data_IF_813528605533
#
_entry.id   IF_813528605533
#
_cell.length_a   1.000
_cell.length_b   1.000
_cell.length_c   1.000
_cell.angle_alpha   90.00
_cell.angle_beta   90.00
_cell.angle_gamma   90.00
#
_symmetry.space_group_name_H-M   'P 1'
#
loop_
_entity.id
_entity.type
_entity.pdbx_description
1 polymer ?
#
# COMPACT_ATOMS: atom_id res chain seq x y z
N UNK A 1 15.69 -27.57 -11.36
CA UNK A 1 14.73 -27.35 -10.41
C UNK A 1 13.71 -27.14 -12.19
N UNK A 2 13.90 -25.57 -12.73
CA UNK A 2 13.42 -25.56 -13.83
C UNK A 2 13.78 -26.75 -14.97
N UNK A 3 15.11 -27.35 -14.92
CA UNK A 3 15.27 -28.12 -16.03
C UNK A 3 15.15 -29.47 -15.66
N UNK A 4 14.59 -29.74 -14.24
CA UNK A 4 14.11 -30.72 -13.62
C UNK A 4 12.87 -30.62 -13.76
N UNK A 5 12.07 -29.76 -13.79
CA UNK A 5 10.33 -29.96 -14.19
C UNK A 5 10.01 -29.34 -14.98
N UNK A 6 10.50 -29.64 -16.01
CA UNK A 6 10.00 -29.12 -18.16
C UNK A 6 9.49 -27.59 -18.08
N UNK A 7 9.40 -26.80 -17.05
CA UNK A 7 8.87 -25.86 -16.89
C UNK A 7 9.94 -24.04 -17.06
N UNK A 8 9.82 -23.35 -17.34
CA UNK A 8 10.49 -22.07 -17.62
C UNK A 8 10.94 -21.31 -16.45
N UNK A 9 12.55 -20.94 -16.28
CA UNK A 9 13.00 -20.45 -14.51
C UNK A 9 12.17 -19.45 -14.62
N UNK A 10 11.14 -18.90 -15.13
CA UNK A 10 10.08 -17.58 -14.87
C UNK A 10 9.20 -17.94 -14.03
N UNK A 11 8.53 -19.19 -14.51
CA UNK A 11 7.17 -20.11 -13.70
C UNK A 11 7.71 -20.93 -12.71
N UNK A 12 8.90 -21.25 -12.36
CA UNK A 12 9.15 -21.34 -10.73
C UNK A 12 9.37 -20.51 -10.33
N UNK A 13 10.30 -19.46 -10.11
CA UNK A 13 10.32 -18.34 -9.40
C UNK A 13 8.52 -17.95 -9.34
N UNK A 14 7.47 -17.83 -9.96
CA UNK A 14 5.62 -17.60 -9.88
C UNK A 14 5.63 -18.05 -8.97
N UNK A 15 5.62 -19.88 -9.42
CA UNK A 15 4.93 -21.18 -8.74
C UNK A 15 5.72 -20.44 -6.88
N UNK A 16 7.03 -20.14 -6.82
CA UNK A 16 7.91 -19.97 -5.58
C UNK A 16 7.24 -18.93 -4.85
N UNK A 17 6.55 -17.96 -5.46
CA UNK A 17 5.87 -16.96 -4.86
C UNK A 17 4.89 -17.35 -4.24
N UNK A 18 3.82 -17.79 -5.14
CA UNK A 18 2.37 -18.06 -4.73
C UNK A 18 2.68 -19.10 -3.53
N UNK A 19 3.63 -20.70 -3.59
CA UNK A 19 3.79 -21.09 -2.54
C UNK A 19 3.99 -20.66 -1.44
N UNK A 20 4.61 -18.94 -1.13
CA UNK A 20 4.70 -18.98 0.39
C UNK A 20 3.90 -18.84 1.14
N UNK A 21 3.74 -18.91 2.15
CA UNK A 21 2.40 -19.02 3.94
C UNK A 21 2.55 -17.42 3.75
N UNK A 22 1.52 -16.97 4.27
CA UNK A 22 1.15 -15.53 4.59
C UNK A 22 1.98 -15.45 5.76
N UNK A 23 2.39 -14.61 6.04
CA UNK A 23 2.81 -13.93 7.68
C UNK A 23 2.39 -13.61 8.70
N UNK A 24 1.67 -13.39 9.94
CA UNK A 24 1.32 -13.26 10.65
C UNK A 24 1.49 -11.47 11.19
N UNK A 25 0.79 -10.59 10.73
CA UNK A 25 0.87 -9.67 11.42
C UNK A 25 1.11 -8.78 12.85
N UNK A 26 0.84 -10.02 13.72
CA UNK A 26 0.51 -10.10 15.16
C UNK A 26 2.28 -11.05 15.28
N UNK A 27 3.00 -11.28 14.58
CA UNK A 27 4.31 -11.76 14.84
C UNK A 27 5.02 -10.21 15.42
N UNK A 28 5.67 -10.52 16.82
CA UNK A 28 6.65 -10.00 17.60
C UNK A 28 7.66 -10.07 16.60
N UNK A 29 8.78 -8.28 16.22
CA UNK A 29 9.79 -8.33 15.75
C UNK A 29 10.81 -7.55 16.91
N UNK A 30 12.00 -7.39 16.30
CA UNK A 30 13.23 -7.57 17.39
C UNK A 30 13.05 -8.32 18.58
N UNK A 31 13.71 -8.10 19.79
CA UNK A 31 14.67 -8.86 21.20
C UNK A 31 13.21 -8.00 22.13
N UNK A 32 13.24 -6.77 22.01
CA UNK A 32 12.33 -5.96 22.79
C UNK A 32 11.24 -6.16 23.09
N UNK A 33 10.67 -6.80 22.33
CA UNK A 33 9.49 -7.66 22.15
C UNK A 33 7.96 -6.92 21.78
N UNK A 34 8.34 -5.73 22.19
CA UNK A 34 7.18 -4.70 22.00
C UNK A 34 6.60 -3.71 20.72
N UNK A 35 7.58 -4.35 19.62
CA UNK A 35 7.01 -4.39 18.46
C UNK A 35 6.15 -5.40 17.33
N UNK A 36 5.35 -5.04 16.92
CA UNK A 36 4.51 -6.54 16.24
C UNK A 36 4.74 -6.21 14.03
N UNK A 37 5.26 -7.23 13.88
CA UNK A 37 5.57 -6.79 12.44
C UNK A 37 4.40 -5.92 11.37
N UNK A 38 3.17 -6.18 12.07
CA UNK A 38 2.03 -5.00 11.72
C UNK A 38 2.37 -3.41 11.66
N UNK A 39 3.38 -3.43 12.58
CA UNK A 39 3.12 -1.79 12.72
C UNK A 39 4.79 -1.49 11.78
N UNK A 40 4.90 -2.23 11.30
CA UNK A 40 5.85 -1.78 9.85
C UNK A 40 5.57 -1.54 8.71
N UNK A 41 4.37 -2.17 8.66
CA UNK A 41 3.36 -2.26 7.64
C UNK A 41 2.79 -0.54 7.33
N UNK A 42 3.29 0.30 6.69
CA UNK A 42 2.50 1.39 6.24
C UNK A 42 1.16 1.04 5.12
N UNK A 43 -0.23 1.60 5.72
CA UNK A 43 -1.06 1.24 4.66
C UNK A 43 -0.79 2.77 3.33
N UNK A 44 -1.00 1.93 2.49
CA UNK A 44 -0.83 2.59 1.44
C UNK A 44 -2.13 3.35 0.93
N UNK A 45 -3.12 2.53 1.06
CA UNK A 45 -4.45 3.45 0.82
C UNK A 45 -5.14 3.99 1.87
N UNK A 46 -4.32 5.17 3.06
CA UNK A 46 -4.87 5.51 3.86
C UNK A 46 -4.91 6.90 3.55
N UNK A 47 -6.04 7.25 3.05
CA UNK A 47 -5.80 9.02 3.21
C UNK A 47 -5.23 9.62 3.76
N UNK A 48 -3.92 10.15 3.09
CA UNK A 48 -3.30 11.31 4.13
C UNK A 48 -4.19 12.64 4.55
N UNK A 49 -4.85 13.13 5.80
CA UNK A 49 -4.99 14.09 5.99
C UNK A 49 -5.13 15.44 5.51
N UNK A 50 -3.88 15.70 5.05
CA UNK A 50 -3.24 16.91 4.23
C UNK A 50 -3.92 16.83 2.93
N UNK A 51 -3.75 15.52 2.46
CA UNK A 51 -4.25 15.91 0.88
C UNK A 51 -5.89 15.85 0.78
N UNK A 52 -6.52 15.31 2.04
CA UNK A 52 -8.49 15.45 2.07
C UNK A 52 -8.59 17.05 1.96
N UNK A 53 -7.41 17.97 3.21
CA UNK A 53 -8.10 18.97 3.52
C UNK A 53 -7.81 20.07 2.19
N UNK A 54 -6.43 19.61 1.51
CA UNK A 54 -6.51 20.36 0.31
C UNK A 54 -6.51 20.42 -1.08
N UNK A 55 -7.64 19.07 -1.38
CA UNK A 55 -8.40 18.90 -2.05
C UNK A 55 -9.48 19.35 -1.93
N UNK A 56 -10.19 19.29 -0.94
CA UNK A 56 -11.33 20.67 -0.13
C UNK A 56 -11.35 21.83 -0.16
N UNK A 57 -10.20 22.54 -0.05
CA UNK A 57 -9.77 23.74 -0.69
C UNK A 57 -9.48 24.18 -1.65
N UNK A 58 -9.11 23.27 -2.54
CA UNK A 58 -8.95 23.45 -3.88
C UNK A 58 -10.45 23.43 -4.58
N UNK A 59 -11.11 22.74 -3.99
CA UNK A 59 -12.84 22.92 -4.42
C UNK A 59 -13.19 24.39 -4.64
N UNK A 60 -13.16 25.02 -2.84
CA UNK A 60 -13.88 26.08 -2.49
C UNK A 60 -13.29 27.13 -3.53
N UNK A 61 -12.16 26.98 -3.79
CA UNK A 61 -11.00 28.16 -4.60
C UNK A 61 -12.05 28.33 -5.88
N UNK A 62 -12.32 27.02 -6.59
CA UNK A 62 -12.67 26.58 -7.49
C UNK A 62 -13.93 27.64 -7.75
N UNK A 63 -14.76 27.07 -6.62
CA UNK A 63 -15.97 27.42 -6.71
C UNK A 63 -16.30 29.13 -6.63
N UNK A 64 -15.54 29.70 -5.86
CA UNK A 64 -15.04 31.12 -5.96
C UNK A 64 -15.31 31.69 -6.95
N UNK A 65 -14.11 30.89 -7.60
CA UNK A 65 -13.79 31.80 -9.15
C UNK A 65 -15.14 31.31 -10.35
N UNK A 66 -15.70 30.41 -10.11
CA UNK A 66 -17.01 29.98 -11.21
C UNK A 66 -18.23 31.31 -10.48
N UNK A 67 -18.00 31.30 -8.97
CA UNK A 67 -19.17 32.49 -8.89
C UNK A 67 -18.77 33.55 -9.64
N UNK A 68 -17.42 34.35 -9.93
CA UNK A 68 -17.21 35.50 -9.86
C UNK A 68 -17.24 35.60 -11.62
N UNK A 69 -17.35 35.00 -12.00
CA UNK A 69 -17.84 34.37 -13.65
C UNK A 69 -19.45 34.69 -14.16
N UNK A 70 -20.51 34.67 -12.86
CA UNK A 70 -21.42 34.20 -12.91
C UNK A 70 -22.35 35.56 -12.68
N UNK A 71 -21.83 36.82 -12.28
CA UNK A 71 -22.00 38.19 -12.38
C UNK A 71 -21.37 39.06 -13.84
#
# INVERSE_FOLDING_TARGET
LAKEMDITPEKVLEIQQYAREPISLDQTIGDEGDSQLGDFIEDSEAVVAVDAVSFTLLQDQLQSVLETLSE
#
